data_IF_324984411542
#
_entry.id   IF_324984411542
#
_cell.length_a   1.000
_cell.length_b   1.000
_cell.length_c   1.000
_cell.angle_alpha   90.00
_cell.angle_beta   90.00
_cell.angle_gamma   90.00
#
_symmetry.space_group_name_H-M   'P 1'
#
loop_
_entity.id
_entity.type
_entity.pdbx_description
1 polymer ?
#
# COMPACT_ATOMS: atom_id res chain seq x y z
N UNK A 1 -2.76 0.15 5.75
CA UNK A 1 -1.90 -0.98 6.10
C UNK A 1 -2.53 -1.74 7.21
N UNK A 2 -3.99 -1.42 8.34
CA UNK A 2 -4.06 -2.70 9.01
C UNK A 2 -5.24 -3.33 8.51
N UNK A 3 -5.60 -3.17 7.33
CA UNK A 3 -6.30 -4.21 6.63
C UNK A 3 -5.84 -5.29 5.43
N UNK A 4 -3.85 -4.95 5.03
CA UNK A 4 -3.43 -6.04 4.91
C UNK A 4 -3.10 -7.21 5.53
N UNK A 5 -3.18 -8.53 4.83
CA UNK A 5 -3.04 -9.75 5.29
C UNK A 5 -1.10 -9.84 6.00
N UNK A 6 -1.05 -10.13 7.58
CA UNK A 6 -0.13 -9.79 8.17
C UNK A 6 0.50 -8.35 8.77
N UNK A 7 -0.51 -7.46 8.65
CA UNK A 7 -0.35 -6.41 9.12
C UNK A 7 -1.45 -6.06 10.29
N UNK A 8 -2.26 -6.49 10.21
CA UNK A 8 -3.96 -6.48 11.56
C UNK A 8 -3.29 -5.78 13.01
N UNK A 9 -1.75 -6.54 13.23
CA UNK A 9 -1.30 -5.52 14.44
C UNK A 9 -1.23 -4.01 14.51
N UNK A 10 -1.36 -3.29 13.69
CA UNK A 10 -2.08 -1.99 13.74
C UNK A 10 -2.82 -1.14 13.95
N UNK A 11 -4.16 -2.16 13.94
CA UNK A 11 -4.95 -1.96 15.11
C UNK A 11 -4.72 -1.46 16.25
N UNK A 12 -3.36 -2.12 17.02
CA UNK A 12 -3.10 -2.10 18.37
C UNK A 12 -2.63 -0.66 18.43
N UNK A 13 -1.89 -0.71 17.45
CA UNK A 13 -0.99 0.96 16.74
C UNK A 13 -2.83 2.10 17.66
N UNK A 14 -3.46 2.17 16.97
CA UNK A 14 -4.58 3.10 16.72
C UNK A 14 -5.33 2.68 18.12
N UNK A 15 -5.41 1.71 18.90
CA UNK A 15 -5.70 1.39 20.49
C UNK A 15 -4.60 1.86 21.45
N UNK A 16 -4.05 2.16 21.11
CA UNK A 16 -2.53 2.24 21.91
C UNK A 16 -2.40 4.08 21.49
N UNK A 17 -2.52 4.58 20.86
CA UNK A 17 -2.68 6.16 20.59
C UNK A 17 -3.87 6.50 20.82
N UNK A 18 -5.18 5.83 21.03
CA UNK A 18 -6.16 6.65 21.35
C UNK A 18 -6.27 6.94 23.09
N UNK A 19 -5.54 5.63 23.47
CA UNK A 19 -5.47 5.67 24.99
C UNK A 19 -4.70 7.07 25.07
N UNK A 20 -3.37 7.14 24.37
CA UNK A 20 -2.32 7.90 25.05
C UNK A 20 -3.37 9.38 24.72
N UNK A 21 -3.93 9.84 23.85
CA UNK A 21 -4.61 11.16 23.74
C UNK A 21 -5.56 11.26 24.88
N UNK A 22 -6.26 10.49 25.19
CA UNK A 22 -6.93 10.45 26.81
C UNK A 22 -5.96 11.10 27.80
N UNK A 23 -5.25 10.20 28.31
CA UNK A 23 -4.18 10.72 28.96
C UNK A 23 -3.92 11.55 29.40
N UNK A 24 -3.32 12.19 28.07
CA UNK A 24 -2.35 13.42 27.78
C UNK A 24 -3.63 14.46 27.70
N UNK A 25 -4.87 14.27 27.74
CA UNK A 25 -5.95 15.18 28.18
C UNK A 25 -5.99 16.04 26.32
N UNK A 26 -6.08 15.55 25.35
CA UNK A 26 -5.77 15.50 23.85
C UNK A 26 -7.17 15.81 23.23
N UNK A 27 -7.46 17.23 23.22
CA UNK A 27 -9.07 17.41 22.44
C UNK A 27 -9.11 16.60 20.81
N UNK A 28 -9.55 15.43 20.94
CA UNK A 28 -9.95 14.69 19.42
C UNK A 28 -10.98 15.44 18.74
N UNK A 29 -11.06 15.80 17.38
CA UNK A 29 -12.05 16.02 16.73
C UNK A 29 -11.86 15.21 15.31
N UNK A 30 -12.78 14.13 15.23
CA UNK A 30 -12.68 13.07 14.02
C UNK A 30 -14.09 13.59 13.37
N UNK A 31 -13.96 13.49 12.02
CA UNK A 31 -14.74 13.78 10.93
C UNK A 31 -15.07 15.16 10.50
N UNK A 32 -14.02 16.00 11.15
CA UNK A 32 -13.70 17.62 10.89
C UNK A 32 -12.56 17.45 10.24
N UNK A 33 -13.02 18.02 8.78
CA UNK A 33 -12.17 19.15 7.78
C UNK A 33 -12.20 20.14 8.08
N UNK A 34 -10.81 20.43 8.92
CA UNK A 34 -10.60 21.68 9.31
C UNK A 34 -9.78 22.53 8.09
N UNK A 35 -10.32 23.97 7.53
CA UNK A 35 -9.88 25.16 6.92
C UNK A 35 -8.89 25.95 7.85
N UNK A 36 -8.02 26.87 7.31
CA UNK A 36 -7.30 27.90 7.43
C UNK A 36 -8.24 28.75 7.88
N UNK A 37 -9.29 29.48 7.52
CA UNK A 37 -9.75 30.26 8.25
C UNK A 37 -10.75 30.03 9.47
N UNK A 38 -10.75 28.69 9.68
CA UNK A 38 -11.31 28.33 10.91
C UNK A 38 -10.22 28.36 12.19
N UNK A 39 -8.84 27.44 11.47
CA UNK A 39 -7.79 27.69 12.28
C UNK A 39 -7.14 29.13 12.72
N UNK A 40 -7.16 30.02 11.96
CA UNK A 40 -7.17 31.97 11.67
C UNK A 40 -7.90 32.29 13.03
N UNK A 41 -9.50 32.08 13.47
CA UNK A 41 -10.49 32.17 14.18
C UNK A 41 -9.78 31.38 15.48
N UNK A 42 -9.65 30.21 15.17
CA UNK A 42 -9.12 29.47 16.76
C UNK A 42 -8.40 29.83 17.92
N UNK A 43 -7.62 30.97 17.24
CA UNK A 43 -6.16 31.80 18.29
C UNK A 43 -5.19 30.17 18.86
N UNK A 44 -5.04 29.90 17.83
CA UNK A 44 -3.63 28.78 18.08
C UNK A 44 -2.39 29.38 17.98
N UNK A 45 -1.52 29.20 18.86
CA UNK A 45 -0.40 29.37 19.08
C UNK A 45 1.05 29.01 17.81
N UNK A 46 0.68 27.58 17.48
CA UNK A 46 0.79 26.83 16.56
C UNK A 46 0.37 25.69 15.97
N UNK A 47 0.30 25.81 14.67
CA UNK A 47 -0.39 24.62 13.71
C UNK A 47 0.90 23.74 13.14
N UNK A 48 0.54 22.29 13.59
CA UNK A 48 0.95 21.15 12.96
C UNK A 48 0.59 20.65 11.95
N UNK A 49 0.66 20.77 10.61
CA UNK A 49 0.03 20.27 9.80
C UNK A 49 0.75 18.32 9.15
N UNK A 50 -0.35 17.71 9.49
CA UNK A 50 0.50 16.60 8.80
C UNK A 50 -0.80 15.72 8.49
N UNK A 51 -1.00 16.53 7.26
CA UNK A 51 -2.33 15.73 6.15
C UNK A 51 -1.76 14.83 5.56
N UNK A 52 -0.52 13.75 5.46
CA UNK A 52 -0.44 12.83 4.81
C UNK A 52 -0.37 12.93 3.32
N UNK A 53 -0.76 12.04 2.62
CA UNK A 53 -0.31 12.29 1.23
C UNK A 53 -1.92 11.94 0.17
N UNK A 54 -1.71 11.94 -0.98
CA UNK A 54 -2.85 11.58 -2.18
C UNK A 54 -1.93 10.73 -2.93
N UNK A 55 -2.47 9.57 -3.35
CA UNK A 55 -2.23 9.03 -4.34
C UNK A 55 -1.76 10.02 -5.90
N UNK A 56 -0.97 9.30 -6.15
CA UNK A 56 -0.33 9.58 -7.71
C UNK A 56 -1.62 8.84 -8.72
N UNK A 57 -1.89 9.96 -9.89
CA UNK A 57 -2.32 9.56 -10.97
C UNK A 57 -1.48 9.77 -11.85
N UNK A 58 -0.75 8.75 -12.33
CA UNK A 58 0.31 8.88 -13.97
C UNK A 58 -0.24 9.45 -14.74
N UNK A 59 0.43 10.50 -15.52
CA UNK A 59 -0.33 10.89 -16.84
C UNK A 59 0.18 9.60 -18.01
N UNK A 60 -1.14 8.86 -18.46
CA UNK A 60 -1.54 7.80 -19.51
C UNK A 60 -2.38 7.54 -19.84
N UNK A 61 -2.44 7.32 -21.58
CA UNK A 61 -3.83 7.28 -22.31
C UNK A 61 -4.69 6.08 -21.50
N UNK A 62 -6.20 6.23 -21.40
CA UNK A 62 -6.95 5.79 -20.67
C UNK A 62 -6.82 5.17 -19.20
N UNK A 63 -5.94 6.50 -18.76
CA UNK A 63 -6.07 6.42 -17.43
C UNK A 63 -7.53 6.49 -16.48
N UNK A 64 -8.12 7.24 -16.91
CA UNK A 64 -9.54 7.53 -16.82
C UNK A 64 -10.41 6.36 -17.34
N UNK A 65 -10.22 5.41 -18.07
CA UNK A 65 -10.85 4.15 -17.64
C UNK A 65 -11.81 3.29 -17.18
N UNK A 66 -13.04 2.98 -16.90
CA UNK A 66 -13.52 2.52 -16.22
C UNK A 66 -12.88 1.03 -15.45
N UNK A 67 -11.73 0.39 -16.05
CA UNK A 67 -11.08 -0.64 -15.63
C UNK A 67 -9.99 -0.37 -14.59
N UNK A 68 -9.58 1.03 -14.54
CA UNK A 68 -8.96 1.77 -13.61
C UNK A 68 -9.06 1.97 -11.93
N UNK A 69 -8.71 1.79 -11.34
CA UNK A 69 -8.66 1.44 -10.07
C UNK A 69 -7.95 2.15 -8.86
N UNK A 70 -8.14 2.99 -7.74
CA UNK A 70 -7.19 3.27 -7.11
C UNK A 70 -6.95 2.13 -5.92
N UNK A 71 -5.93 1.99 -5.50
CA UNK A 71 -5.65 0.73 -4.34
C UNK A 71 -6.27 1.47 -3.61
N UNK A 72 -6.67 2.78 -2.85
CA UNK A 72 -7.20 3.43 -1.73
C UNK A 72 -8.85 2.89 -1.46
N UNK A 73 -9.37 2.62 -2.73
CA UNK A 73 -10.65 1.98 -2.82
C UNK A 73 -10.73 0.70 -3.03
N UNK A 74 -9.73 0.22 -3.38
CA UNK A 74 -9.47 -1.20 -3.50
C UNK A 74 -9.84 -1.77 -1.80
N UNK A 75 -8.78 -0.80 -1.57
CA UNK A 75 -8.43 -1.66 0.36
C UNK A 75 -9.02 -0.93 0.75
N UNK A 76 -10.23 -0.24 0.40
CA UNK A 76 -11.77 0.12 1.21
C UNK A 76 -12.85 -0.41 1.08
N UNK A 77 -12.71 -1.78 0.11
CA UNK A 77 -13.54 -2.44 -0.79
C UNK A 77 -14.84 -1.72 -1.54
N UNK A 78 -14.20 -0.61 -1.88
CA UNK A 78 -15.45 0.55 -2.54
C UNK A 78 -15.78 -0.19 -4.24
N UNK A 79 -14.58 -0.80 -4.27
CA UNK A 79 -14.62 -1.06 -5.61
C UNK A 79 -14.72 -3.08 -5.88
N UNK A 80 -14.96 -3.74 -6.83
CA UNK A 80 -14.72 -4.71 -6.96
C UNK A 80 -13.66 -5.06 -7.71
N UNK A 81 -12.67 -5.86 -7.19
CA UNK A 81 -11.38 -6.46 -8.32
C UNK A 81 -11.76 -7.36 -9.11
N UNK A 82 -11.65 -7.71 -10.38
CA UNK A 82 -12.08 -8.72 -11.75
C UNK A 82 -10.70 -9.76 -10.81
N UNK A 83 -10.63 -10.91 -11.79
CA UNK A 83 -10.07 -12.17 -12.40
C UNK A 83 -8.23 -11.73 -12.86
N UNK A 84 -8.24 -11.32 -13.45
CA UNK A 84 -6.82 -10.65 -14.25
C UNK A 84 -6.73 -9.12 -13.80
N UNK A 85 -5.66 -9.01 -13.11
CA UNK A 85 -5.72 -7.82 -12.62
C UNK A 85 -3.78 -7.50 -12.77
N UNK A 86 -3.73 -6.18 -13.72
CA UNK A 86 -2.51 -5.67 -13.38
C UNK A 86 -2.17 -4.37 -11.98
N UNK A 87 -1.00 -4.38 -11.16
CA UNK A 87 -1.06 -3.45 -10.40
C UNK A 87 0.76 -2.68 -11.05
N UNK A 88 0.10 -1.94 -11.36
CA UNK A 88 0.91 -0.48 -11.38
C UNK A 88 1.33 0.39 -10.57
N UNK A 89 2.90 -0.30 -10.31
CA UNK A 89 3.78 0.00 -9.77
C UNK A 89 4.23 -0.73 -8.29
N UNK A 90 5.49 -1.44 -8.38
CA UNK A 90 5.65 -2.31 -7.58
C UNK A 90 6.82 -1.57 -5.94
N UNK A 91 6.17 -0.62 -5.43
CA UNK A 91 6.94 -0.14 -4.07
C UNK A 91 6.00 -0.90 -3.22
N UNK A 92 6.18 -0.55 -1.97
CA UNK A 92 5.76 -1.19 -0.63
C UNK A 92 4.19 -1.03 -0.92
N UNK A 93 3.43 -0.48 -1.26
CA UNK A 93 1.85 -0.09 -1.47
C UNK A 93 1.76 -1.02 -2.86
N UNK A 94 2.48 -1.30 -4.00
CA UNK A 94 2.11 -2.62 -5.00
C UNK A 94 1.97 -4.11 -4.15
N UNK A 95 3.26 -4.02 -3.45
CA UNK A 95 3.31 -5.82 -2.68
C UNK A 95 2.03 -5.72 -1.52
N UNK A 96 1.87 -4.49 -0.87
CA UNK A 96 0.60 -4.65 -0.20
C UNK A 96 -0.79 -5.13 -1.03
N UNK A 97 -1.02 -4.32 -1.87
CA UNK A 97 -2.42 -4.19 -2.57
C UNK A 97 -2.27 -5.71 -2.73
N UNK A 98 -1.10 -6.43 -3.81
CA UNK A 98 -0.96 -7.92 -4.23
C UNK A 98 -1.18 -8.68 -3.19
N UNK A 99 -0.88 -8.82 -1.96
CA UNK A 99 -1.08 -9.77 -0.90
C UNK A 99 -2.52 -9.64 -0.49
N UNK A 100 -3.25 -8.36 -0.61
CA UNK A 100 -4.52 -7.90 -0.22
C UNK A 100 -5.77 -8.91 -1.17
N UNK A 101 -5.52 -8.09 -2.14
CA UNK A 101 -6.50 -9.19 -3.38
C UNK A 101 -5.90 -10.57 -3.57
N UNK A 102 -4.80 -11.30 -3.03
CA UNK A 102 -4.75 -12.89 -3.70
C UNK A 102 -4.58 -13.17 -2.57
N UNK A 103 -5.09 -13.15 -1.12
CA UNK A 103 -5.36 -13.89 0.37
C UNK A 103 -6.27 -14.40 0.48
N UNK A 104 -6.41 -15.05 0.95
CA UNK A 104 -7.27 -16.39 1.19
C UNK A 104 -7.86 -16.75 2.63
N UNK A 105 -8.82 -16.61 3.10
CA UNK A 105 -8.96 -16.95 4.73
C UNK A 105 -8.76 -16.10 5.78
N UNK A 106 -8.14 -16.94 6.70
CA UNK A 106 -7.58 -16.35 8.00
C UNK A 106 -5.77 -16.00 7.57
N UNK A 107 -5.43 -14.98 8.11
CA UNK A 107 -4.33 -14.56 7.92
C UNK A 107 -3.15 -15.29 8.68
N UNK A 108 -2.23 -15.26 8.24
CA UNK A 108 -1.14 -16.24 9.44
C UNK A 108 -0.35 -15.20 10.71
N UNK A 109 -1.02 -14.30 10.12
CA UNK A 109 -0.36 -13.14 11.76
C UNK A 109 -1.55 -13.39 12.62
N UNK A 110 -2.60 -13.66 12.38
CA UNK A 110 -3.65 -14.22 13.38
C UNK A 110 -3.66 -15.34 14.03
N UNK A 111 -3.00 -16.56 13.35
CA UNK A 111 -3.09 -17.87 13.52
C UNK A 111 -1.97 -18.43 13.31
N UNK A 112 -1.72 -18.90 14.10
CA UNK A 112 0.05 -19.86 13.73
C UNK A 112 -0.17 -21.29 13.25
N UNK A 113 -1.04 -21.63 13.29
CA UNK A 113 -1.40 -22.81 12.80
C UNK A 113 -1.40 -22.44 11.66
N UNK A 114 -2.12 -21.54 10.78
CA UNK A 114 -2.15 -21.07 9.33
C UNK A 114 -0.86 -20.54 8.88
N UNK A 115 -0.52 -19.85 9.60
CA UNK A 115 1.06 -19.38 9.26
C UNK A 115 2.09 -20.37 9.33
N UNK A 116 1.90 -21.54 10.39
CA UNK A 116 2.79 -23.04 9.99
C UNK A 116 2.98 -23.24 8.51
N UNK A 117 1.78 -23.75 8.15
CA UNK A 117 1.22 -24.16 6.84
C UNK A 117 1.27 -23.60 5.65
N UNK A 118 1.24 -21.88 5.25
CA UNK A 118 1.46 -20.78 4.75
C UNK A 118 3.18 -21.15 4.31
N UNK A 119 4.04 -21.27 5.74
CA UNK A 119 5.27 -21.33 5.30
C UNK A 119 6.10 -22.72 5.46
N UNK A 120 5.40 -24.38 5.50
CA UNK A 120 6.03 -25.24 5.98
C UNK A 120 6.31 -25.63 7.37
N UNK A 121 6.34 -25.23 8.08
CA UNK A 121 6.67 -24.78 9.65
C UNK A 121 5.96 -26.11 10.32
N UNK A 122 6.65 -26.96 11.00
CA UNK A 122 6.08 -28.21 11.71
C UNK A 122 6.60 -27.93 13.48
N UNK A 123 5.68 -27.24 13.97
CA UNK A 123 5.90 -26.47 15.32
C UNK A 123 5.69 -28.19 16.26
N UNK A 124 5.32 -28.91 15.90
CA UNK A 124 5.12 -30.86 16.91
C UNK A 124 6.43 -31.60 16.94
N UNK A 125 6.83 -31.69 15.58
CA UNK A 125 8.09 -32.48 15.95
C UNK A 125 9.03 -31.82 15.55
N UNK A 126 9.28 -30.63 15.04
CA UNK A 126 10.40 -29.66 14.89
C UNK A 126 10.41 -28.85 15.02
N UNK A 127 10.83 -28.29 16.41
CA UNK A 127 10.33 -26.86 17.01
C UNK A 127 11.17 -25.93 16.59
N UNK A 128 12.68 -26.60 15.62
CA UNK A 128 13.49 -25.23 15.70
C UNK A 128 13.94 -25.32 14.06
N UNK A 129 13.04 -24.83 13.36
CA UNK A 129 13.28 -24.59 11.94
C UNK A 129 12.40 -25.31 10.94
N UNK A 130 12.65 -25.46 9.61
CA UNK A 130 11.92 -26.10 8.40
C UNK A 130 12.62 -27.75 8.66
N UNK A 131 11.29 -28.29 7.84
CA UNK A 131 11.49 -29.84 7.98
C UNK A 131 11.87 -29.89 6.42
N UNK A 132 12.47 -31.45 5.89
CA UNK A 132 12.65 -31.82 4.89
C UNK A 132 11.45 -32.91 4.69
N UNK A 133 10.52 -31.90 3.39
CA UNK A 133 9.37 -32.74 3.44
C UNK A 133 7.82 -32.35 3.96
N UNK A 134 8.17 -30.89 4.35
CA UNK A 134 6.83 -29.74 4.74
C UNK A 134 7.19 -28.61 4.03
N UNK A 135 6.15 -28.96 3.41
CA UNK A 135 6.12 -28.53 2.00
C UNK A 135 4.71 -27.23 2.59
N UNK A 136 5.31 -25.90 2.03
CA UNK A 136 4.13 -24.95 2.48
C UNK A 136 2.81 -24.87 1.34
N UNK A 137 1.33 -24.47 2.35
CA UNK A 137 0.22 -24.77 1.42
C UNK A 137 -0.41 -23.14 1.29
N UNK A 138 -0.63 -22.88 0.24
CA UNK A 138 -0.95 -21.83 -0.27
C UNK A 138 -2.36 -21.82 -0.88
N UNK A 139 -3.10 -21.56 -0.09
CA UNK A 139 -4.77 -21.12 -1.10
C UNK A 139 -4.72 -20.18 -1.89
N UNK A 140 -4.48 -20.67 -3.61
CA UNK A 140 -5.04 -20.05 -4.68
C UNK A 140 -6.24 -19.06 -4.45
N UNK A 141 -6.14 -18.01 -4.60
CA UNK A 141 -7.38 -16.52 -5.20
C UNK A 141 -7.96 -16.53 -6.16
N UNK A 142 -7.60 -17.73 -7.25
CA UNK A 142 -8.70 -17.96 -8.48
C UNK A 142 -8.07 -16.94 -9.08
N UNK A 143 -7.48 -15.40 -8.85
CA UNK A 143 -6.56 -14.28 -9.47
C UNK A 143 -5.43 -14.35 -9.81
N UNK A 144 -5.31 -13.85 -11.56
CA UNK A 144 -3.94 -13.78 -12.22
C UNK A 144 -3.93 -12.62 -11.83
N UNK A 145 -2.76 -12.14 -11.41
CA UNK A 145 -1.94 -10.35 -10.46
C UNK A 145 -1.03 -10.68 -11.65
N UNK A 146 -0.56 -9.84 -11.92
CA UNK A 146 1.21 -9.12 -12.58
C UNK A 146 1.20 -7.52 -11.41
N UNK A 147 2.28 -7.66 -11.05
CA UNK A 147 2.90 -6.91 -10.45
C UNK A 147 4.10 -6.25 -10.87
N UNK A 148 3.75 -4.54 -11.46
CA UNK A 148 4.71 -3.96 -12.77
C UNK A 148 5.47 -3.15 -12.01
N UNK A 149 6.74 -2.87 -12.68
CA UNK A 149 7.69 -1.83 -12.49
C UNK A 149 8.47 -1.21 -13.84
N UNK A 150 8.44 0.19 -13.72
CA UNK A 150 9.10 0.97 -14.69
C UNK A 150 10.73 0.34 -14.92
N UNK A 151 11.57 0.52 -13.67
CA UNK A 151 12.84 -0.12 -12.80
C UNK A 151 12.80 -1.22 -14.08
N UNK A 152 14.30 -1.26 -14.74
CA UNK A 152 14.87 -2.95 -14.95
C UNK A 152 15.54 -3.56 -13.95
N UNK A 153 15.79 -3.14 -12.49
CA UNK A 153 16.00 -3.73 -11.65
C UNK A 153 15.06 -4.73 -11.24
N UNK A 154 15.44 -6.03 -10.19
CA UNK A 154 14.76 -7.11 -9.95
C UNK A 154 13.53 -6.33 -8.86
N UNK A 155 12.14 -6.66 -8.96
CA UNK A 155 11.06 -6.41 -8.22
C UNK A 155 10.78 -6.67 -6.97
N UNK A 156 10.91 -5.42 -6.23
CA UNK A 156 10.89 -5.35 -4.63
C UNK A 156 12.46 -5.32 -4.31
N UNK A 157 13.12 -5.05 -4.96
CA UNK A 157 15.17 -4.27 -5.13
C UNK A 157 14.48 -3.02 -3.44
N UNK A 158 14.09 -2.37 -3.83
CA UNK A 158 13.64 -1.24 -3.09
C UNK A 158 12.82 -1.58 -1.66
N UNK A 159 12.05 -2.54 -1.48
CA UNK A 159 11.61 -3.05 0.28
C UNK A 159 12.82 -3.70 0.59
N UNK A 160 12.02 -3.32 2.35
CA UNK A 160 13.16 -3.68 3.64
C UNK A 160 14.19 -4.41 3.81
N UNK A 161 15.22 -4.38 3.89
CA UNK A 161 16.55 -5.25 3.62
C UNK A 161 16.27 -6.25 4.35
N UNK A 162 15.56 -6.60 5.69
CA UNK A 162 15.44 -7.47 6.77
C UNK A 162 14.41 -8.33 6.35
N UNK A 163 12.85 -7.82 5.25
CA UNK A 163 11.20 -8.30 5.39
C UNK A 163 10.98 -8.06 4.04
N UNK A 164 12.01 -7.63 2.76
CA UNK A 164 11.24 -7.78 1.60
C UNK A 164 11.16 -9.08 0.84
N UNK A 165 12.62 -9.79 1.11
CA UNK A 165 12.63 -11.10 0.86
C UNK A 165 11.58 -12.11 0.95
N UNK A 166 10.60 -11.78 2.42
CA UNK A 166 9.34 -12.96 2.62
C UNK A 166 8.05 -12.53 1.72
N UNK A 167 8.20 -10.87 1.65
CA UNK A 167 6.96 -10.12 0.64
C UNK A 167 7.20 -11.24 -0.62
N UNK A 168 8.27 -10.69 -1.37
CA UNK A 168 8.52 -11.56 -2.65
C UNK A 168 7.92 -13.20 -2.54
N UNK A 169 8.62 -13.88 -1.76
CA UNK A 169 8.40 -14.98 -1.59
C UNK A 169 6.65 -15.45 -1.46
N UNK A 170 6.32 -14.43 -0.65
CA UNK A 170 4.70 -14.85 -0.09
C UNK A 170 3.79 -14.48 -1.76
N UNK A 171 3.93 -13.58 -2.29
CA UNK A 171 3.66 -13.14 -3.77
C UNK A 171 4.18 -14.30 -4.95
N UNK A 172 5.51 -14.54 -4.76
CA UNK A 172 5.61 -15.59 -5.58
C UNK A 172 5.03 -17.07 -5.67
N UNK A 173 4.79 -17.99 -4.49
CA UNK A 173 4.13 -18.45 -3.84
C UNK A 173 2.45 -18.36 -4.29
N UNK A 174 1.59 -17.18 -3.98
CA UNK A 174 0.50 -16.98 -4.67
C UNK A 174 0.43 -16.84 -6.24
N UNK A 175 1.29 -17.03 -6.86
CA UNK A 175 1.29 -16.96 -8.43
C UNK A 175 1.39 -15.80 -9.16
N UNK A 176 1.75 -14.53 -8.15
CA UNK A 176 1.72 -13.30 -8.54
C UNK A 176 3.21 -13.57 -9.99
N UNK A 177 2.64 -12.51 -10.66
CA UNK A 177 3.81 -12.46 -11.81
C UNK A 177 4.32 -11.13 -11.50
N UNK A 178 5.72 -11.28 -11.33
CA UNK A 178 6.64 -10.02 -11.01
C UNK A 178 7.00 -9.71 -11.89
N UNK A 179 7.26 -7.78 -13.17
CA UNK A 179 7.46 -7.62 -14.18
C UNK A 179 8.18 -6.20 -14.27
N UNK A 180 9.44 -6.59 -14.49
CA UNK A 180 10.31 -4.77 -14.49
C UNK A 180 10.26 -4.48 -15.94
N UNK A 181 10.84 -3.33 -15.93
CA UNK A 181 11.39 -3.34 -17.39
C UNK A 181 10.20 -2.49 -17.95
N UNK A 182 9.27 -2.31 -17.70
CA UNK A 182 7.61 -1.81 -18.44
C UNK A 182 7.48 -0.20 -18.73
N UNK A 183 7.71 0.14 -20.04
CA UNK A 183 6.92 1.25 -20.91
C UNK A 183 5.71 0.86 -20.53
N UNK A 184 4.66 2.10 -19.57
CA UNK A 184 3.16 2.02 -19.91
C UNK A 184 2.79 2.77 -21.20
N UNK A 185 2.09 2.21 -22.25
CA UNK A 185 1.24 2.81 -23.06
C UNK A 185 -0.05 3.47 -23.28
N UNK A 186 -0.86 2.46 -23.03
CA UNK A 186 -2.35 3.05 -23.05
C UNK A 186 -2.86 1.90 -22.41
N UNK A 187 -4.33 2.66 -21.54
CA UNK A 187 -5.52 1.45 -21.07
C UNK A 187 -6.74 1.59 -21.84
N UNK A 188 -7.12 0.52 -22.37
CA UNK A 188 -8.68 0.58 -23.37
C UNK A 188 -9.58 -0.87 -23.18
N UNK A 189 -10.82 -1.52 -23.66
CA UNK A 189 -11.16 -2.00 -23.58
C UNK A 189 -10.76 -3.77 -23.99
N UNK A 190 -9.45 -3.56 -24.39
CA UNK A 190 -8.28 -4.87 -24.39
C UNK A 190 -7.99 -5.18 -23.39
N UNK A 191 -7.58 -3.96 -22.60
CA UNK A 191 -6.46 -4.21 -21.44
C UNK A 191 -5.65 -3.22 -21.00
N UNK A 192 -4.24 -3.92 -20.68
CA UNK A 192 -3.45 -2.44 -20.36
C UNK A 192 -2.10 -3.17 -21.75
N UNK A 193 -1.71 -1.93 -22.46
CA UNK A 193 -0.78 -1.65 -23.03
C UNK A 193 0.42 -1.36 -22.68
N UNK A 194 1.57 -2.30 -22.97
CA UNK A 194 2.83 -1.99 -22.40
C UNK A 194 4.06 -2.14 -23.70
N UNK A 195 5.15 -1.59 -23.38
CA UNK A 195 6.13 -2.35 -24.24
C UNK A 195 6.99 -3.14 -22.92
N UNK A 196 7.49 -3.80 -23.26
CA UNK A 196 8.57 -4.63 -22.41
C UNK A 196 10.12 -5.12 -22.95
N UNK A 197 11.15 -4.27 -22.17
CA UNK A 197 12.59 -4.42 -23.32
C UNK A 197 12.51 -4.19 -24.54
N UNK A 198 11.31 -3.17 -25.21
CA UNK A 198 10.98 -2.95 -26.54
C UNK A 198 10.06 -3.71 -27.21
N UNK A 199 9.50 -4.55 -26.97
CA UNK A 199 8.47 -5.67 -27.39
C UNK A 199 7.00 -5.06 -26.49
N UNK A 200 6.47 -4.69 -27.83
CA UNK A 200 5.13 -4.21 -27.68
C UNK A 200 4.48 -5.69 -26.34
N UNK A 201 3.33 -5.28 -25.64
CA UNK A 201 2.70 -6.49 -24.71
C UNK A 201 1.26 -6.33 -24.55
N UNK A 202 0.48 -6.66 -24.68
CA UNK A 202 -1.04 -6.49 -24.15
C UNK A 202 -1.28 -7.58 -23.03
N UNK A 203 -1.53 -6.92 -21.95
CA UNK A 203 -1.76 -7.54 -20.47
C UNK A 203 -3.67 -7.56 -20.74
N UNK A 204 -4.61 -8.86 -21.24
CA UNK A 204 -6.31 -8.94 -21.21
C UNK A 204 -6.06 -9.02 -19.68
N UNK A 205 -6.61 -7.69 -19.01
CA UNK A 205 -6.86 -7.56 -17.76
C UNK A 205 -8.05 -7.07 -17.43
N UNK A 206 -8.84 -7.46 -16.64
CA UNK A 206 -10.29 -6.95 -16.15
C UNK A 206 -10.27 -5.75 -15.12
N UNK A 207 -9.17 -5.56 -14.70
CA UNK A 207 -8.77 -4.43 -13.70
C UNK A 207 -7.11 -4.05 -13.59
N UNK A 208 -7.13 -2.59 -13.49
CA UNK A 208 -5.78 -2.06 -13.25
C UNK A 208 -5.69 -0.74 -11.99
N UNK A 209 -4.95 -1.69 -11.45
CA UNK A 209 -4.57 -1.07 -9.97
C UNK A 209 -3.99 0.18 -9.89
N UNK A 210 -3.54 1.68 -9.59
CA UNK A 210 -2.84 2.35 -10.01
C UNK A 210 -1.96 2.49 -8.42
N UNK A 211 -0.66 1.76 -8.38
CA UNK A 211 -0.24 2.16 -7.26
C UNK A 211 1.30 3.22 -7.74
N UNK A 212 1.33 4.06 -8.58
CA UNK A 212 2.46 4.77 -8.66
C UNK A 212 3.15 5.91 -8.63
N UNK A 213 2.59 6.04 -6.90
CA UNK A 213 3.51 6.83 -5.82
C UNK A 213 2.33 7.57 -5.24
N UNK A 214 2.79 8.90 -4.46
CA UNK A 214 2.58 9.49 -4.26
C UNK A 214 2.73 11.26 -3.80
N UNK A 215 1.82 11.94 -3.60
CA UNK A 215 1.89 13.42 -3.74
C UNK A 215 1.56 14.07 -2.13
N UNK A 216 3.05 14.98 -1.85
CA UNK A 216 2.82 15.57 -0.32
C UNK A 216 1.35 16.11 -0.73
N UNK A 217 0.14 16.58 0.30
CA UNK A 217 -0.87 17.22 0.50
C UNK A 217 -0.66 18.31 1.40
N UNK A 218 -0.49 19.39 0.70
CA UNK A 218 0.41 20.87 1.29
C UNK A 218 -0.92 21.91 1.36
N UNK A 219 -2.03 21.60 0.67
CA UNK A 219 -2.99 22.50 0.24
C UNK A 219 -3.10 23.61 1.74
N UNK A 220 -3.61 22.96 2.96
CA UNK A 220 -3.53 23.51 4.34
C UNK A 220 -2.60 24.27 4.75
N UNK A 221 -1.56 23.35 4.47
CA UNK A 221 -0.51 24.46 5.09
C UNK A 221 0.52 25.72 4.36
N UNK A 222 -0.06 25.31 2.69
CA UNK A 222 0.37 26.73 2.09
C UNK A 222 -0.68 27.69 2.37
N UNK A 223 -1.89 27.17 2.48
CA UNK A 223 -2.91 28.35 2.87
C UNK A 223 -3.08 29.17 4.24
N UNK A 224 -1.58 28.52 5.08
CA UNK A 224 -1.64 28.98 6.30
C UNK A 224 -0.17 29.80 6.64
N UNK A 225 0.84 30.26 4.87
CA UNK A 225 1.74 30.04 5.05
C UNK A 225 1.84 31.80 5.32
N UNK A 226 0.98 32.49 4.70
CA UNK A 226 0.79 33.83 5.14
C UNK A 226 -0.31 34.73 6.15
N UNK A 227 -0.49 33.87 6.84
CA UNK A 227 -1.09 33.73 8.11
C UNK A 227 -0.62 34.33 9.04
N UNK A 228 0.93 34.50 9.66
CA UNK A 228 1.05 35.01 10.93
C UNK A 228 1.07 33.86 11.99
N UNK A 229 0.48 32.42 11.48
CA UNK A 229 0.29 31.59 12.60
C UNK A 229 1.88 30.93 12.34
N UNK A 230 2.47 30.62 13.77
CA UNK A 230 3.49 29.42 13.61
C UNK A 230 2.94 28.39 13.04
N UNK A 231 3.81 27.67 12.20
CA UNK A 231 3.07 26.52 11.24
C UNK A 231 4.27 25.54 10.79
N UNK A 232 4.03 24.14 10.99
CA UNK A 232 4.95 23.12 10.69
C UNK A 232 4.34 22.06 10.01
N UNK A 233 5.34 21.71 9.29
CA UNK A 233 5.01 20.39 8.21
C UNK A 233 5.80 19.16 8.50
N UNK A 234 4.97 18.21 8.68
CA UNK A 234 5.92 16.88 8.83
C UNK A 234 4.81 15.46 7.92
N UNK A 235 5.92 14.82 7.94
CA UNK A 235 5.28 13.26 7.88
C UNK A 235 5.19 13.42 6.20
N UNK A 236 4.25 12.99 5.91
CA UNK A 236 3.83 12.68 3.99
C UNK A 236 3.70 13.83 3.57
N UNK A 237 2.95 15.01 4.55
CA UNK A 237 2.50 16.21 3.79
C UNK A 237 3.90 17.20 3.92
N UNK A 238 5.04 16.85 4.06
CA UNK A 238 6.35 17.43 4.35
C UNK A 238 7.26 16.69 2.90
N UNK A 239 7.57 15.43 3.06
CA UNK A 239 7.90 14.63 1.94
C UNK A 239 7.34 13.26 1.93
N UNK A 240 6.75 12.95 0.46
CA UNK A 240 6.43 11.79 -0.02
C UNK A 240 7.02 10.60 -0.20
N UNK A 241 7.91 10.10 1.29
CA UNK A 241 8.58 9.05 1.13
C UNK A 241 8.26 7.57 1.67
N UNK A 242 8.79 6.73 1.79
CA UNK A 242 8.43 5.55 2.70
C UNK A 242 8.66 6.11 4.27
N UNK A 243 7.25 5.60 4.65
CA UNK A 243 6.87 5.96 6.13
C UNK A 243 8.22 5.35 6.88
N UNK A 244 9.01 6.61 7.58
CA UNK A 244 10.00 6.32 8.44
C UNK A 244 9.10 7.35 9.61
N UNK A 245 8.95 6.61 10.99
CA UNK A 245 8.51 6.94 12.06
C UNK A 245 9.13 8.02 12.31
N UNK A 246 10.80 7.70 12.35
CA UNK A 246 11.79 9.02 13.09
C UNK A 246 12.35 10.01 12.22
N UNK A 247 11.96 9.83 10.65
CA UNK A 247 12.11 11.22 9.80
C UNK A 247 10.53 11.93 9.93
N UNK A 248 9.56 11.39 11.12
CA UNK A 248 8.49 12.05 10.53
C UNK A 248 7.95 13.06 11.70
N UNK A 249 9.06 12.86 13.37
CA UNK A 249 9.09 14.15 14.03
C UNK A 249 10.21 14.93 13.96
#
# INVERSE_FOLDING_TARGET
>A
AKQIPGKEEFYETLRYYRRMMEVNHVHVQLKCKVTAAELKRGGFDHVVVATGITPRVPQLEGIDHPSVVSYVDVLRGNVAVGKRVAVMGAGGIGFDVSEFITHVGVSGALDKDVFAREWGIDFKNHPRGGVTGVMPEVKESGRQVYLMQRKSTRVGRGLGKTTGWTHRMSLDRRGVQMINGIDYEKIDDQGLHVTVAGVPRLFEVDTVIVCAGQVPKRDLYDELSDSGIATSLIGGAFEASELDAKAAI
#
